data_IF_951400742398
#
_entry.id   IF_951400742398
#
_cell.length_a   1.000
_cell.length_b   1.000
_cell.length_c   1.000
_cell.angle_alpha   90.00
_cell.angle_beta   90.00
_cell.angle_gamma   90.00
#
_symmetry.space_group_name_H-M   'P 1'
#
loop_
_entity.id
_entity.type
_entity.pdbx_description
1 polymer ?
#
# COMPACT_ATOMS: atom_id res chain seq x y z
N UNK A 1 -33.46 -32.04 -15.45
CA UNK A 1 -31.69 -32.80 -15.92
C UNK A 1 -30.74 -31.91 -15.21
N UNK A 2 -30.51 -32.67 -13.98
CA UNK A 2 -29.95 -33.44 -13.15
C UNK A 2 -28.23 -32.40 -13.22
N UNK A 3 -27.85 -32.36 -12.09
CA UNK A 3 -27.67 -33.34 -10.61
C UNK A 3 -27.70 -32.60 -9.55
N UNK A 4 -28.70 -32.69 -8.41
CA UNK A 4 -28.47 -33.17 -7.10
C UNK A 4 -27.39 -34.30 -6.66
N UNK A 5 -26.62 -33.90 -5.58
CA UNK A 5 -25.80 -35.26 -5.29
C UNK A 5 -25.11 -34.33 -3.78
N UNK A 6 -26.14 -35.37 -2.47
CA UNK A 6 -25.51 -35.28 -1.46
C UNK A 6 -24.73 -36.71 -1.80
N UNK A 7 -23.45 -36.74 -0.78
CA UNK A 7 -23.33 -38.00 0.45
C UNK A 7 -22.32 -37.95 1.49
N UNK A 8 -23.53 -38.53 3.17
CA UNK A 8 -23.35 -38.68 3.95
C UNK A 8 -22.19 -39.68 4.41
N UNK A 9 -21.37 -39.96 5.33
CA UNK A 9 -20.39 -40.72 5.69
C UNK A 9 -20.70 -40.84 7.15
N UNK A 10 -21.83 -41.38 7.54
CA UNK A 10 -21.87 -42.02 9.11
C UNK A 10 -21.10 -43.31 9.49
N UNK A 11 -20.60 -43.15 10.72
CA UNK A 11 -19.67 -44.55 10.84
C UNK A 11 -20.59 -44.78 11.96
N UNK A 12 -21.71 -45.41 12.34
CA UNK A 12 -21.72 -46.39 13.15
C UNK A 12 -20.63 -47.63 13.29
N UNK A 13 -19.92 -47.69 14.66
CA UNK A 13 -19.65 -49.30 15.44
C UNK A 13 -20.37 -49.40 16.21
N UNK A 14 -20.68 -50.55 16.41
CA UNK A 14 -21.62 -51.51 17.76
C UNK A 14 -20.89 -51.93 18.97
N UNK A 15 -21.46 -51.20 19.58
CA UNK A 15 -21.58 -51.65 21.57
C UNK A 15 -20.70 -52.87 21.43
N UNK A 16 -20.04 -52.46 22.28
CA UNK A 16 -19.10 -53.51 23.25
C UNK A 16 -18.42 -52.54 24.68
N UNK A 17 -18.44 -53.21 25.99
CA UNK A 17 -18.73 -52.75 27.15
C UNK A 17 -17.28 -52.07 27.45
N UNK A 18 -17.60 -50.63 28.78
CA UNK A 18 -16.94 -50.33 29.66
C UNK A 18 -15.81 -49.46 29.15
N UNK A 19 -15.18 -48.43 29.75
CA UNK A 19 -14.85 -47.78 30.69
C UNK A 19 -13.92 -46.46 29.86
N UNK A 20 -15.00 -45.45 30.85
CA UNK A 20 -13.99 -44.62 31.30
C UNK A 20 -13.43 -43.04 30.83
N UNK A 21 -13.54 -42.34 29.78
CA UNK A 21 -13.32 -41.28 29.05
C UNK A 21 -13.33 -40.15 29.29
N UNK A 22 -13.28 -38.92 29.43
CA UNK A 22 -12.96 -37.67 29.38
C UNK A 22 -14.01 -37.03 28.33
N UNK A 23 -14.91 -36.11 29.30
CA UNK A 23 -15.50 -35.30 28.05
C UNK A 23 -14.26 -34.38 27.38
N UNK A 24 -14.32 -34.75 26.10
CA UNK A 24 -14.04 -34.05 24.82
C UNK A 24 -14.91 -32.87 24.16
N UNK A 25 -14.66 -31.60 24.81
CA UNK A 25 -15.93 -30.69 24.35
C UNK A 25 -15.19 -30.02 22.65
N UNK A 26 -15.91 -30.63 22.36
CA UNK A 26 -15.41 -29.98 20.56
C UNK A 26 -16.07 -28.49 20.26
N UNK A 27 -15.49 -27.11 20.71
CA UNK A 27 -15.34 -26.12 20.08
C UNK A 27 -14.97 -26.21 18.73
N UNK A 28 -16.10 -26.18 17.81
CA UNK A 28 -16.33 -25.93 16.52
C UNK A 28 -16.22 -23.87 16.36
N UNK A 29 -14.85 -23.89 16.66
CA UNK A 29 -14.54 -22.73 15.96
C UNK A 29 -14.88 -22.74 14.26
N UNK A 30 -15.96 -22.11 14.40
CA UNK A 30 -16.13 -21.57 12.83
C UNK A 30 -14.94 -20.34 12.49
N UNK A 31 -14.22 -20.47 12.27
CA UNK A 31 -13.55 -19.30 11.75
C UNK A 31 -14.19 -18.35 10.01
N UNK A 32 -14.92 -18.12 10.15
CA UNK A 32 -15.45 -17.57 8.85
C UNK A 32 -14.16 -16.56 8.70
N UNK A 33 -13.16 -17.05 7.88
CA UNK A 33 -12.75 -16.55 7.22
C UNK A 33 -13.45 -15.83 5.71
N UNK A 34 -14.07 -14.52 6.35
CA UNK A 34 -14.68 -13.72 4.85
C UNK A 34 -14.05 -13.52 4.28
N UNK A 35 -13.93 -14.03 3.07
CA UNK A 35 -13.85 -13.26 2.20
C UNK A 35 -14.17 -11.73 2.34
N UNK A 36 -13.10 -10.99 2.50
CA UNK A 36 -13.62 -9.67 2.66
C UNK A 36 -13.63 -9.75 0.68
N UNK A 37 -15.13 -9.09 0.32
CA UNK A 37 -15.47 -8.40 -0.88
C UNK A 37 -14.53 -7.19 -1.07
N UNK A 38 -14.05 -7.47 -2.47
CA UNK A 38 -13.04 -6.31 -2.65
C UNK A 38 -13.98 -4.49 -2.36
N UNK A 39 -13.19 -3.96 -1.97
CA UNK A 39 -13.84 -2.47 -1.77
C UNK A 39 -15.02 -2.23 -3.27
N UNK A 40 -16.03 -1.50 -2.68
CA UNK A 40 -17.00 -0.91 -3.78
C UNK A 40 -15.99 0.63 -3.99
N UNK A 41 -16.46 1.05 -5.58
CA UNK A 41 -15.78 2.20 -5.46
C UNK A 41 -16.80 3.27 -5.62
N UNK A 42 -17.21 3.93 -5.12
CA UNK A 42 -18.36 4.72 -4.73
C UNK A 42 -17.53 6.37 -4.71
N UNK A 43 -16.45 6.21 -4.00
CA UNK A 43 -15.86 7.72 -3.75
C UNK A 43 -15.59 7.88 -2.03
N UNK A 44 -16.09 6.82 -1.24
CA UNK A 44 -15.52 6.74 -0.14
C UNK A 44 -15.17 5.50 0.71
N UNK A 45 -14.12 6.24 1.19
CA UNK A 45 -13.24 5.02 1.84
C UNK A 45 -14.25 4.52 3.25
N UNK A 46 -14.92 3.48 3.15
CA UNK A 46 -15.57 2.89 4.19
C UNK A 46 -14.73 1.97 5.16
N UNK A 47 -14.59 2.05 6.49
CA UNK A 47 -14.09 1.21 7.49
C UNK A 47 -14.41 -0.87 7.46
N UNK A 48 -15.71 -1.02 6.55
CA UNK A 48 -15.67 -2.43 6.43
C UNK A 48 -15.14 -2.69 5.00
N UNK A 49 -14.76 -2.06 4.34
CA UNK A 49 -14.54 -2.07 2.67
C UNK A 49 -13.08 -3.46 2.77
N UNK A 50 -12.45 -3.24 4.20
CA UNK A 50 -11.12 -3.88 3.91
C UNK A 50 -10.10 -3.26 3.30
N UNK A 51 -10.02 -1.88 2.91
CA UNK A 51 -8.83 -1.18 2.50
C UNK A 51 -7.64 -1.30 3.69
N UNK A 52 -6.26 -1.28 2.96
CA UNK A 52 -5.22 -1.02 3.93
C UNK A 52 -5.25 0.03 4.25
N UNK A 53 -4.71 0.80 5.49
CA UNK A 53 -4.02 2.41 5.32
C UNK A 53 -2.44 2.66 5.00
N UNK A 54 -2.22 2.70 4.34
CA UNK A 54 -0.62 3.20 4.31
C UNK A 54 0.13 4.16 4.99
N UNK A 55 -0.08 5.38 4.39
CA UNK A 55 0.59 6.53 5.21
C UNK A 55 -0.43 7.58 4.95
N UNK A 56 -0.67 8.22 6.48
CA UNK A 56 -1.02 10.33 6.24
C UNK A 56 -0.57 10.98 6.11
N UNK A 57 -0.64 12.34 5.61
CA UNK A 57 0.48 13.17 6.01
C UNK A 57 0.09 13.55 7.34
N UNK A 58 1.32 14.20 7.96
CA UNK A 58 1.52 14.07 9.21
C UNK A 58 1.45 15.78 9.51
N UNK A 59 1.02 16.50 8.52
CA UNK A 59 0.51 18.09 8.67
C UNK A 59 -0.69 17.59 8.51
N UNK A 60 -1.62 18.09 9.25
CA UNK A 60 -3.03 17.97 9.39
C UNK A 60 -3.60 18.97 9.37
N UNK A 61 -3.10 20.22 9.39
CA UNK A 61 -3.75 21.68 9.32
C UNK A 61 -3.13 22.85 8.99
N UNK A 62 -1.66 22.97 8.68
CA UNK A 62 -0.74 23.84 9.14
C UNK A 62 -0.32 24.62 7.59
N UNK A 63 -0.93 23.80 6.09
CA UNK A 63 -0.08 24.64 5.25
C UNK A 63 -0.89 25.19 4.54
N UNK A 64 -0.63 26.09 3.85
CA UNK A 64 -1.08 27.08 3.22
C UNK A 64 -1.69 26.97 2.38
N UNK A 65 -2.36 25.50 1.72
CA UNK A 65 -2.47 24.73 0.38
C UNK A 65 -3.49 24.56 0.32
N UNK A 66 -4.52 25.20 0.86
CA UNK A 66 -5.89 24.94 1.08
C UNK A 66 -6.65 24.50 0.33
N UNK A 67 -6.51 24.21 -1.24
CA UNK A 67 -7.00 23.62 -2.43
C UNK A 67 -6.15 22.39 -2.79
N UNK A 68 -5.12 22.18 -2.40
CA UNK A 68 -4.05 21.06 -2.68
C UNK A 68 -3.16 20.55 -1.04
N UNK A 69 -4.27 19.36 -0.43
CA UNK A 69 -4.06 18.74 0.58
C UNK A 69 -4.25 16.95 0.79
N UNK A 70 -3.36 16.19 0.14
CA UNK A 70 -3.40 14.69 0.23
C UNK A 70 -3.62 14.19 1.75
N UNK A 71 -4.33 13.64 2.02
CA UNK A 71 -4.79 13.68 3.83
C UNK A 71 -4.04 11.67 4.13
N UNK A 72 -4.46 11.51 3.18
CA UNK A 72 -4.18 9.70 3.33
C UNK A 72 -4.23 8.94 2.16
N UNK A 73 -3.27 7.73 2.35
CA UNK A 73 -3.13 7.07 0.83
C UNK A 73 -3.50 5.22 1.86
N UNK A 74 -4.58 4.51 0.69
CA UNK A 74 -5.06 3.32 0.96
C UNK A 74 -4.74 2.30 0.20
N UNK A 75 -4.51 0.94 0.20
CA UNK A 75 -4.71 0.31 -0.86
C UNK A 75 -5.42 -1.15 -0.60
N UNK A 76 -5.85 -1.77 -1.64
CA UNK A 76 -6.36 -3.01 -1.25
C UNK A 76 -5.94 -4.04 -2.91
N UNK A 77 -5.41 -5.45 -2.27
CA UNK A 77 -5.26 -6.30 -3.33
C UNK A 77 -6.21 -7.71 -3.65
N UNK A 78 -6.10 -7.95 -4.76
CA UNK A 78 -6.65 -9.33 -5.09
C UNK A 78 -5.88 -9.78 -5.82
N UNK A 79 -6.05 -10.73 -6.24
CA UNK A 79 -5.26 -12.12 -7.07
C UNK A 79 -5.16 -11.35 -8.70
N UNK A 80 -6.02 -10.76 -9.12
CA UNK A 80 -5.94 -9.49 -10.15
C UNK A 80 -5.89 -8.27 -10.62
N UNK A 81 -6.06 -7.75 -9.78
CA UNK A 81 -6.75 -6.19 -9.56
C UNK A 81 -5.97 -5.46 -8.01
N UNK A 82 -4.70 -4.51 -8.46
CA UNK A 82 -4.67 -3.60 -7.50
C UNK A 82 -5.72 -2.49 -6.82
N UNK A 83 -6.17 -2.06 -6.12
CA UNK A 83 -6.65 -0.97 -5.57
C UNK A 83 -5.96 0.08 -4.80
N UNK A 84 -6.08 0.98 -5.07
CA UNK A 84 -5.44 2.22 -4.88
C UNK A 84 -6.54 3.61 -4.53
N UNK A 85 -6.56 4.12 -3.38
CA UNK A 85 -7.14 5.28 -3.14
C UNK A 85 -6.59 6.43 -2.02
N UNK A 86 -6.98 7.74 -2.27
CA UNK A 86 -6.34 8.98 -1.36
C UNK A 86 -7.62 9.66 -0.94
N UNK A 87 -7.57 9.87 0.55
CA UNK A 87 -8.52 10.96 0.60
C UNK A 87 -7.51 12.41 0.90
N UNK A 88 -8.49 13.62 0.70
CA UNK A 88 -7.36 15.03 0.88
C UNK A 88 -8.29 15.73 2.19
N UNK A 89 -7.91 16.79 2.80
CA UNK A 89 -8.11 17.77 3.17
C UNK A 89 -8.21 18.90 2.57
N UNK A 90 -8.64 19.12 1.79
CA UNK A 90 -9.05 20.26 0.25
C UNK A 90 -10.21 21.12 1.52
N UNK A 91 -9.79 22.13 1.88
CA UNK A 91 -10.68 23.19 2.62
C UNK A 91 -11.10 24.17 1.13
N UNK A 92 -10.42 24.27 0.14
CA UNK A 92 -10.64 25.04 -1.11
C UNK A 92 -10.91 23.88 -2.32
N UNK A 93 -11.44 24.53 -3.59
CA UNK A 93 -11.52 23.48 -5.26
C UNK A 93 -10.80 24.91 -5.64
N UNK A 94 -9.42 24.36 -6.04
CA UNK A 94 -8.75 24.82 -7.28
C UNK A 94 -8.20 23.76 -8.07
N UNK A 95 -7.87 24.61 -9.48
CA UNK A 95 -7.44 23.89 -10.56
C UNK A 95 -6.05 23.14 -10.22
N UNK A 96 -6.06 21.69 -10.08
CA UNK A 96 -5.02 21.01 -9.49
C UNK A 96 -4.68 19.59 -10.07
N UNK A 97 -3.57 19.09 -10.57
CA UNK A 97 -3.65 17.83 -10.94
C UNK A 97 -3.17 16.86 -9.77
N UNK A 98 -3.87 15.58 -9.99
CA UNK A 98 -3.25 14.37 -9.11
C UNK A 98 -2.48 13.80 -9.77
N UNK A 99 -1.01 13.25 -9.12
CA UNK A 99 -0.69 12.25 -9.80
C UNK A 99 -0.17 11.13 -9.29
N UNK A 100 -0.47 9.96 -9.69
CA UNK A 100 0.11 8.74 -9.42
C UNK A 100 1.15 8.07 -9.84
N UNK A 101 2.50 8.01 -9.76
CA UNK A 101 3.70 7.22 -10.26
C UNK A 101 3.83 5.95 -9.64
N UNK A 102 3.73 5.17 -10.46
CA UNK A 102 4.40 3.48 -9.92
C UNK A 102 5.67 3.23 -10.54
N UNK A 103 6.07 2.22 -9.57
CA UNK A 103 7.44 1.69 -10.37
C UNK A 103 7.23 0.04 -9.99
N UNK A 104 7.07 -0.37 -10.99
CA UNK A 104 7.01 -2.12 -10.90
C UNK A 104 8.09 -3.07 -11.41
N UNK A 105 8.96 -2.94 -11.90
CA UNK A 105 10.31 -3.39 -12.02
C UNK A 105 11.72 -3.00 -11.22
N UNK A 106 11.77 -4.10 -10.28
CA UNK A 106 13.20 -3.73 -9.46
C UNK A 106 14.62 -3.94 -10.19
N UNK A 107 14.45 -3.32 -11.42
CA UNK A 107 15.74 -2.95 -12.25
C UNK A 107 16.51 -1.48 -11.83
N UNK A 108 17.44 -1.11 -11.76
CA UNK A 108 18.07 -0.39 -11.62
C UNK A 108 17.80 0.03 -13.20
N UNK A 109 17.79 1.33 -13.31
CA UNK A 109 17.80 2.40 -15.08
C UNK A 109 16.38 1.71 -15.93
N UNK A 110 15.55 0.61 -15.56
CA UNK A 110 14.41 0.07 -16.12
C UNK A 110 13.41 0.71 -16.03
N UNK A 111 13.13 2.29 -15.55
CA UNK A 111 12.39 2.82 -16.20
C UNK A 111 12.56 4.45 -16.22
N UNK A 112 12.01 5.00 -16.26
CA UNK A 112 11.46 7.07 -16.22
C UNK A 112 12.18 7.73 -15.38
N UNK A 113 13.25 8.44 -15.47
CA UNK A 113 13.56 8.88 -14.31
C UNK A 113 13.73 10.77 -14.62
N UNK A 114 14.07 10.78 -15.85
CA UNK A 114 14.17 12.58 -15.57
C UNK A 114 13.93 12.83 -17.21
N UNK A 115 13.67 14.36 -16.99
CA UNK A 115 12.82 14.82 -18.12
C UNK A 115 11.24 15.94 -17.72
N UNK A 116 11.14 15.36 -16.26
CA UNK A 116 9.68 16.79 -16.11
C UNK A 116 8.93 15.19 -16.01
N UNK A 117 7.60 15.22 -15.80
CA UNK A 117 6.77 14.23 -15.99
C UNK A 117 5.73 14.23 -16.98
N UNK A 118 4.73 13.58 -17.19
CA UNK A 118 4.18 13.20 -18.72
C UNK A 118 3.65 14.55 -19.09
N UNK A 119 2.91 15.22 -18.21
CA UNK A 119 2.15 16.36 -18.01
C UNK A 119 3.12 17.95 -18.32
N UNK A 120 4.40 17.86 -18.41
CA UNK A 120 4.94 18.47 -18.58
C UNK A 120 5.60 19.27 -16.94
N UNK A 121 5.77 18.70 -15.82
CA UNK A 121 5.59 19.29 -14.45
C UNK A 121 7.14 19.05 -14.01
N UNK A 122 7.71 19.85 -13.19
CA UNK A 122 9.36 20.06 -12.82
C UNK A 122 9.85 19.16 -11.81
N UNK A 123 9.29 17.34 -12.07
CA UNK A 123 9.42 16.39 -11.12
C UNK A 123 10.31 15.22 -11.53
N UNK A 124 11.79 14.56 -10.50
CA UNK A 124 12.10 14.31 -11.08
C UNK A 124 12.00 12.57 -10.38
N UNK A 125 12.41 11.42 -11.13
CA UNK A 125 12.14 10.61 -10.38
C UNK A 125 13.44 9.32 -10.49
N UNK A 126 13.92 8.78 -9.19
CA UNK A 126 14.92 8.51 -9.18
C UNK A 126 16.41 8.80 -9.34
N UNK A 127 16.22 10.44 -9.09
CA UNK A 127 17.88 11.06 -8.82
C UNK A 127 18.58 10.95 -8.26
N UNK A 128 19.44 10.27 -8.23
CA UNK A 128 20.71 9.93 -6.90
C UNK A 128 20.51 9.85 -5.58
N UNK A 129 19.08 9.72 -4.98
CA UNK A 129 18.47 9.87 -3.40
C UNK A 129 18.11 8.14 -3.52
N UNK A 130 17.34 7.64 -4.21
CA UNK A 130 17.48 6.27 -4.84
C UNK A 130 17.11 5.73 -5.78
N UNK A 131 18.75 5.69 -7.02
CA UNK A 131 18.54 5.44 -8.33
C UNK A 131 18.06 4.20 -8.52
N UNK A 132 16.85 3.04 -7.82
CA UNK A 132 16.53 2.38 -8.09
C UNK A 132 14.77 2.92 -8.20
N UNK A 133 14.38 4.02 -7.95
CA UNK A 133 12.67 4.16 -8.56
C UNK A 133 12.78 4.73 -9.38
N UNK A 134 12.74 4.13 -10.47
CA UNK A 134 12.37 4.56 -12.00
C UNK A 134 11.28 3.91 -12.39
N UNK A 135 10.39 4.71 -12.99
CA UNK A 135 8.75 4.85 -12.98
C UNK A 135 8.56 4.09 -14.36
N UNK A 136 7.77 2.96 -14.14
CA UNK A 136 7.24 2.32 -15.47
C UNK A 136 5.85 2.56 -16.09
N UNK A 137 4.88 3.53 -14.96
CA UNK A 137 3.40 3.92 -15.03
C UNK A 137 3.20 5.00 -14.57
N UNK A 138 2.95 6.36 -15.13
CA UNK A 138 1.76 7.02 -14.34
C UNK A 138 0.33 7.56 -14.87
N UNK A 139 -0.56 8.08 -13.63
CA UNK A 139 -1.63 8.41 -13.89
C UNK A 139 -1.69 9.84 -13.45
N UNK A 140 -2.67 10.45 -14.27
CA UNK A 140 -2.65 11.58 -13.98
C UNK A 140 -4.50 12.12 -14.14
N UNK A 141 -4.65 13.34 -13.18
CA UNK A 141 -5.67 13.49 -13.45
C UNK A 141 -5.72 15.21 -13.21
N UNK A 142 -6.73 15.53 -13.90
CA UNK A 142 -6.93 17.26 -13.86
C UNK A 142 -8.41 17.60 -13.00
N UNK A 143 -8.21 18.22 -11.83
CA UNK A 143 -9.75 18.43 -10.73
C UNK A 143 -9.75 20.24 -11.37
N UNK A 144 -11.20 20.08 -12.52
CA UNK A 144 -11.15 21.58 -12.30
C UNK A 144 -12.25 22.22 -11.27
N UNK A 145 -11.21 22.96 -10.58
CA UNK A 145 -11.41 23.85 -9.61
C UNK A 145 -13.05 24.05 -9.51
N UNK A 146 -13.19 25.14 -10.52
CA UNK A 146 -14.62 25.60 -10.89
C UNK A 146 -15.62 25.05 -11.02
N UNK A 147 -15.56 23.90 -12.06
CA UNK A 147 -16.51 22.73 -11.66
C UNK A 147 -16.88 21.85 -11.02
N UNK A 148 -15.65 21.39 -9.90
CA UNK A 148 -16.05 20.69 -9.01
C UNK A 148 -15.93 19.40 -9.42
N UNK A 149 -15.09 18.89 -10.60
CA UNK A 149 -15.00 17.58 -11.19
C UNK A 149 -13.51 17.24 -12.07
N UNK A 150 -13.28 15.90 -11.87
CA UNK A 150 -12.35 15.61 -12.60
C UNK A 150 -12.69 15.53 -14.28
N UNK A 151 -12.19 16.80 -14.90
CA UNK A 151 -12.27 16.73 -16.31
C UNK A 151 -10.75 16.03 -17.12
N UNK A 152 -10.17 15.33 -16.54
CA UNK A 152 -9.25 14.76 -17.61
C UNK A 152 -8.46 13.26 -16.29
N UNK A 153 -8.59 12.56 -17.71
CA UNK A 153 -7.81 11.49 -16.44
C UNK A 153 -7.12 10.18 -17.36
N UNK A 154 -6.02 10.57 -16.94
CA UNK A 154 -4.88 9.93 -18.27
C UNK A 154 -4.04 8.51 -17.85
N UNK A 155 -3.47 7.83 -18.31
CA UNK A 155 -2.82 6.89 -18.30
C UNK A 155 -1.27 6.79 -18.89
N UNK A 156 -0.19 6.73 -18.32
CA UNK A 156 1.20 6.95 -19.28
C UNK A 156 1.71 5.52 -19.26
N UNK A 157 2.56 5.33 -19.71
CA UNK A 157 3.84 4.04 -19.85
C UNK A 157 5.22 4.69 -20.22
N UNK A 158 6.26 4.27 -19.48
CA UNK A 158 7.47 4.45 -20.26
C UNK A 158 7.96 4.07 -21.10
N UNK A 159 7.89 4.10 -22.13
CA UNK A 159 8.22 3.24 -23.63
C UNK A 159 9.59 3.12 -24.37
N UNK A 160 10.71 3.24 -22.60
CA UNK A 160 12.36 3.95 -22.62
C UNK A 160 12.55 4.72 -23.04
N UNK A 161 11.74 5.86 -23.57
CA UNK A 161 12.47 6.99 -24.31
C UNK A 161 11.52 8.21 -23.03
N UNK A 162 10.62 7.66 -23.10
CA UNK A 162 9.49 8.99 -22.57
C UNK A 162 8.33 8.28 -22.08
N UNK A 163 7.42 8.90 -21.07
CA UNK A 163 6.10 8.49 -20.66
C UNK A 163 4.91 9.16 -21.99
N UNK A 164 4.68 7.72 -22.33
CA UNK A 164 3.57 8.10 -23.39
C UNK A 164 2.39 7.40 -23.18
N UNK A 165 1.33 8.46 -23.84
CA UNK A 165 0.18 8.28 -23.45
C UNK A 165 -0.36 7.12 -23.96
N UNK A 166 -0.80 6.21 -22.96
CA UNK A 166 -1.17 5.03 -23.19
C UNK A 166 -3.25 4.86 -22.69
N UNK A 167 -3.93 4.53 -23.56
CA UNK A 167 -5.36 4.42 -23.02
C UNK A 167 -5.56 2.60 -23.07
N UNK A 168 -5.48 2.72 -21.97
CA UNK A 168 -5.34 1.38 -21.37
C UNK A 168 -7.05 0.72 -20.51
N UNK A 169 -7.77 1.73 -21.39
CA UNK A 169 -9.29 1.41 -21.46
C UNK A 169 -10.09 1.36 -20.35
N UNK A 170 -9.37 2.03 -19.20
CA UNK A 170 -9.81 2.59 -18.20
C UNK A 170 -10.97 2.45 -17.66
N UNK A 171 -12.23 1.45 -17.65
CA UNK A 171 -14.13 2.27 -17.29
C UNK A 171 -14.26 2.80 -16.40
N UNK A 172 -15.33 3.11 -16.53
CA UNK A 172 -16.09 4.46 -15.55
C UNK A 172 -16.16 3.64 -13.96
N UNK A 173 -15.99 2.19 -14.43
CA UNK A 173 -16.74 1.25 -13.09
C UNK A 173 -15.77 1.46 -12.77
N UNK A 174 -14.46 1.08 -12.56
CA UNK A 174 -12.92 1.06 -12.36
C UNK A 174 -12.37 2.57 -11.70
N UNK A 175 -13.16 3.39 -11.33
CA UNK A 175 -12.78 4.26 -10.35
C UNK A 175 -14.01 5.39 -9.81
N UNK A 176 -13.98 5.93 -8.61
CA UNK A 176 -14.87 6.76 -8.24
C UNK A 176 -14.25 7.89 -7.51
N UNK A 177 -14.49 9.22 -7.39
CA UNK A 177 -14.06 10.18 -6.53
C UNK A 177 -15.47 11.16 -5.91
N UNK A 178 -15.05 11.75 -4.86
CA UNK A 178 -15.94 12.95 -4.46
C UNK A 178 -15.35 14.30 -4.59
N UNK A 179 -16.47 15.17 -4.10
CA UNK A 179 -15.64 16.12 -4.03
C UNK A 179 -16.74 17.24 -4.95
N UNK A 180 -16.48 18.50 -4.85
CA UNK A 180 -17.15 19.55 -5.19
C UNK A 180 -16.27 21.09 -5.71
N UNK A 181 -17.18 22.29 -6.00
CA UNK A 181 -16.52 23.37 -6.21
C UNK A 181 -15.89 24.31 -5.19
N UNK A 182 -16.42 23.53 -4.08
CA UNK A 182 -16.11 24.63 -3.04
C UNK A 182 -15.09 24.00 -2.26
N UNK A 183 -15.28 22.50 -2.02
CA UNK A 183 -14.20 22.06 -0.90
C UNK A 183 -12.99 21.56 -1.77
N UNK A 184 -13.15 21.27 -2.94
CA UNK A 184 -12.19 20.48 -4.16
C UNK A 184 -12.46 18.93 -4.33
N UNK A 185 -11.90 18.20 -4.56
CA UNK A 185 -11.73 16.93 -4.31
C UNK A 185 -11.59 16.65 -3.00
N UNK A 186 -12.18 15.27 -2.23
CA UNK A 186 -11.68 15.01 -1.26
C UNK A 186 -11.35 13.46 -1.12
N UNK A 187 -12.04 12.78 -2.12
CA UNK A 187 -11.35 11.08 -2.33
C UNK A 187 -11.54 10.77 -3.94
N UNK A 188 -10.27 9.68 -4.10
CA UNK A 188 -11.00 9.10 -5.16
C UNK A 188 -10.42 7.62 -4.85
N UNK A 189 -11.07 6.25 -5.22
CA UNK A 189 -10.66 5.05 -5.42
C UNK A 189 -10.60 4.46 -7.14
N UNK A 190 -9.80 4.05 -6.83
CA UNK A 190 -9.44 3.21 -8.30
C UNK A 190 -8.39 1.77 -8.25
N UNK A 191 -9.70 1.29 -9.33
CA UNK A 191 -9.10 -0.68 -9.61
C UNK A 191 -8.07 -0.44 -10.82
N UNK A 192 -6.78 -1.20 -10.39
CA UNK A 192 -5.48 -1.20 -11.97
C UNK A 192 -5.55 -2.80 -11.65
N UNK A 193 -5.81 -3.10 -13.19
CA UNK A 193 -5.83 -4.87 -13.51
C UNK A 193 -4.19 -5.06 -13.35
N UNK A 194 -3.93 -5.78 -13.02
CA UNK A 194 -2.43 -6.41 -12.80
C UNK A 194 -1.93 -6.66 -14.05
N UNK A 195 -2.49 -7.20 -14.91
CA UNK A 195 -2.42 -8.13 -16.49
C UNK A 195 -1.97 -6.27 -16.91
N UNK A 196 -2.23 -5.50 -16.52
CA UNK A 196 -2.26 -4.40 -17.68
C UNK A 196 -0.68 -3.93 -17.57
N UNK A 197 -0.12 -4.25 -15.69
CA UNK A 197 0.99 -3.62 -15.32
C UNK A 197 2.26 -4.60 -15.56
N UNK A 198 1.80 -5.83 -16.28
CA UNK A 198 2.75 -6.98 -16.63
C UNK A 198 2.57 -7.94 -15.62
N UNK A 199 1.39 -8.09 -14.42
CA UNK A 199 1.55 -9.05 -13.49
C UNK A 199 2.91 -8.63 -12.16
N UNK A 200 2.66 -7.44 -11.97
CA UNK A 200 4.37 -7.13 -11.21
C UNK A 200 4.12 -7.93 -9.64
N UNK A 201 5.50 -8.62 -9.15
CA UNK A 201 5.51 -8.96 -8.09
C UNK A 201 5.64 -7.84 -6.63
N UNK A 202 5.46 -6.96 -7.24
CA UNK A 202 5.54 -5.75 -6.27
C UNK A 202 5.15 -4.10 -6.65
N UNK A 203 4.64 -3.47 -6.48
CA UNK A 203 4.46 -2.09 -6.65
C UNK A 203 4.99 -1.35 -5.68
N UNK A 204 5.86 -0.41 -6.27
CA UNK A 204 6.54 1.24 -5.45
C UNK A 204 5.72 2.06 -5.77
N UNK A 205 4.98 2.95 -5.09
CA UNK A 205 4.35 4.36 -5.67
C UNK A 205 3.96 5.71 -4.23
N UNK A 206 4.32 6.15 -5.61
CA UNK A 206 3.75 8.05 -4.62
C UNK A 206 2.49 8.23 -5.06
N UNK A 207 1.64 9.24 -4.92
CA UNK A 207 0.63 10.11 -4.95
C UNK A 207 0.80 10.94 -4.72
N UNK A 208 1.32 12.62 -5.19
CA UNK A 208 1.24 13.61 -5.53
C UNK A 208 0.48 14.43 -6.02
N UNK A 209 -0.06 15.78 -5.45
CA UNK A 209 -0.34 17.25 -5.94
C UNK A 209 0.74 18.05 -6.76
N UNK A 210 0.00 18.76 -8.35
CA UNK A 210 0.56 19.80 -8.91
C UNK A 210 0.01 20.74 -9.41
N UNK A 211 0.25 21.95 -9.80
CA UNK A 211 -0.55 22.97 -10.17
C UNK A 211 -0.78 22.90 -12.11
N UNK A 212 -0.02 23.90 -12.41
CA UNK A 212 -0.56 23.84 -14.20
C UNK A 212 0.89 23.35 -14.59
N UNK A 213 0.86 23.31 -16.11
CA UNK A 213 2.40 23.10 -17.17
C UNK A 213 3.33 24.24 -16.46
N UNK A 214 4.50 23.21 -16.50
CA UNK A 214 5.93 23.74 -14.91
C UNK A 214 6.11 23.94 -13.72
N UNK A 215 4.90 23.61 -13.42
CA UNK A 215 4.75 23.39 -11.73
C UNK A 215 5.78 21.90 -11.33
N UNK A 216 5.52 22.64 -9.59
CA UNK A 216 6.22 21.41 -8.94
C UNK A 216 5.21 20.71 -8.07
N UNK A 217 5.92 19.82 -7.30
CA UNK A 217 4.51 19.36 -6.67
C UNK A 217 4.33 20.31 -5.18
N UNK A 218 3.61 20.57 -4.73
CA UNK A 218 2.85 21.08 -3.52
C UNK A 218 2.36 20.61 -2.12
N UNK A 219 1.80 18.96 -2.78
CA UNK A 219 1.60 17.98 -1.77
C UNK A 219 2.32 16.52 -1.83
N UNK A 220 2.60 15.15 -1.30
CA UNK A 220 3.12 14.56 -1.66
C UNK A 220 2.80 13.18 -0.61
N UNK A 221 2.24 12.09 -0.60
CA UNK A 221 2.68 11.04 -0.10
C UNK A 221 3.19 9.75 -0.71
N UNK A 222 4.60 9.27 0.28
CA UNK A 222 4.85 9.37 1.46
C UNK A 222 5.52 11.27 1.40
N UNK A 223 5.59 11.80 2.49
CA UNK A 223 6.78 12.87 2.48
C UNK A 223 7.70 12.85 1.77
N UNK A 224 8.24 13.81 1.01
CA UNK A 224 9.82 14.15 0.37
C UNK A 224 10.35 14.70 0.76
N UNK A 225 11.67 14.52 0.76
CA UNK A 225 12.24 15.74 1.08
C UNK A 225 12.35 16.94 0.61
N UNK A 226 12.45 16.94 -0.74
CA UNK A 226 12.41 18.15 -2.04
C UNK A 226 11.25 18.87 -1.71
N UNK A 227 10.44 18.21 -1.31
CA UNK A 227 8.72 18.84 -0.92
C UNK A 227 8.93 20.22 0.05
N UNK A 228 8.89 21.31 -0.19
CA UNK A 228 8.69 22.45 1.02
C UNK A 228 7.46 22.31 1.48
N UNK A 229 6.96 22.65 2.61
CA UNK A 229 5.54 22.99 3.29
C UNK A 229 5.71 24.16 3.99
N UNK A 230 5.65 25.46 3.23
CA UNK A 230 6.05 26.66 3.72
C UNK A 230 4.53 26.96 4.75
N UNK A 231 4.94 27.82 5.21
CA UNK A 231 3.76 28.66 6.12
C UNK A 231 3.27 29.74 5.23
N UNK A 232 3.88 30.11 4.60
CA UNK A 232 3.23 31.09 3.40
C UNK A 232 3.86 30.61 2.44
N UNK A 233 2.81 30.58 0.44
CA UNK A 233 3.42 30.18 -0.50
C UNK A 233 4.49 29.93 -1.33
N UNK A 234 5.19 28.90 -1.45
CA UNK A 234 6.37 28.76 -2.26
C UNK A 234 6.52 27.65 -3.02
N UNK A 235 5.73 26.78 -3.32
CA UNK A 235 5.99 25.28 -3.71
C UNK A 235 6.04 25.08 -4.99
N UNK A 236 5.32 25.71 -6.07
CA UNK A 236 4.82 26.12 -7.42
C UNK A 236 5.84 25.72 -8.40
N UNK A 237 7.04 26.12 -8.38
CA UNK A 237 7.71 26.31 -9.76
C UNK A 237 9.22 25.41 -9.10
N UNK A 238 9.62 25.41 -8.66
CA UNK A 238 11.00 24.75 -8.07
C UNK A 238 10.92 23.35 -8.86
N UNK A 239 11.51 22.27 -8.37
CA UNK A 239 12.02 20.84 -9.26
C UNK A 239 12.04 19.79 -8.19
N UNK A 240 11.12 18.94 -8.06
CA UNK A 240 10.65 17.96 -6.80
C UNK A 240 11.83 16.68 -7.55
N UNK A 241 12.34 16.18 -6.58
CA UNK A 241 12.74 14.71 -6.44
C UNK A 241 12.91 13.62 -5.55
N UNK A 242 11.81 12.47 -6.10
CA UNK A 242 10.79 11.58 -5.47
C UNK A 242 11.93 10.83 -5.06
N UNK A 243 12.09 10.20 -3.79
CA UNK A 243 13.45 9.82 -3.15
C UNK A 243 12.62 8.96 -1.98
N UNK A 244 11.65 9.47 -1.57
CA UNK A 244 10.53 7.83 -0.78
C UNK A 244 9.21 7.63 -1.45
N UNK A 245 8.99 6.27 -1.32
CA UNK A 245 7.93 5.39 -2.17
C UNK A 245 7.20 4.22 -0.87
N UNK A 246 6.21 4.59 -1.21
CA UNK A 246 5.36 3.02 -0.54
C UNK A 246 5.87 2.05 -1.40
N UNK A 247 5.98 0.93 -0.49
CA UNK A 247 6.14 -0.68 -1.67
C UNK A 247 4.71 -1.85 -1.08
N UNK A 248 4.32 -2.07 -2.14
CA UNK A 248 3.33 -3.06 -2.11
C UNK A 248 3.60 -4.37 -2.62
N UNK A 249 3.67 -5.45 -2.10
CA UNK A 249 4.05 -6.75 -2.27
C UNK A 249 2.93 -7.37 -2.91
N UNK A 250 2.95 -7.58 -4.11
CA UNK A 250 1.92 -8.52 -4.77
C UNK A 250 1.78 -10.01 -4.63
N UNK A 251 0.74 -10.26 -4.73
CA UNK A 251 0.18 -12.05 -4.22
C UNK A 251 0.43 -11.85 -2.75
N UNK A 252 -0.38 -12.07 -2.06
CA UNK A 252 -0.67 -12.85 -1.07
C UNK A 252 0.47 -12.67 0.39
N UNK A 253 0.27 -11.37 0.89
CA UNK A 253 0.47 -11.50 2.61
C UNK A 253 1.88 -10.29 2.52
N UNK A 254 1.07 -8.78 2.57
CA UNK A 254 1.84 -7.79 3.10
C UNK A 254 2.83 -8.21 4.18
N UNK A 255 3.95 -7.78 4.83
CA UNK A 255 4.14 -7.69 5.99
C UNK A 255 3.35 -6.66 6.86
N UNK A 256 3.38 -7.15 7.42
CA UNK A 256 2.51 -6.38 9.02
C UNK A 256 3.90 -5.67 9.71
N UNK A 257 3.93 -4.04 9.16
CA UNK A 257 4.92 -3.50 9.72
C UNK A 257 4.51 -2.73 10.46
N UNK A 258 4.98 -2.69 11.78
CA UNK A 258 4.51 -2.76 12.91
C UNK A 258 5.82 -1.31 13.66
N UNK A 259 5.75 -0.58 14.68
CA UNK A 259 6.76 0.33 15.02
C UNK A 259 6.91 -0.20 16.59
N UNK A 260 7.44 -0.50 17.22
CA UNK A 260 8.50 -0.84 18.05
C UNK A 260 9.25 0.03 19.15
N UNK A 261 8.87 0.94 19.88
CA UNK A 261 9.94 1.43 20.45
C UNK A 261 10.56 2.54 19.27
N UNK A 262 10.07 3.30 18.53
CA UNK A 262 10.90 3.98 17.26
C UNK A 262 11.61 2.85 16.50
N UNK A 263 11.48 1.67 16.36
CA UNK A 263 11.57 0.60 15.86
C UNK A 263 10.66 0.28 14.56
N UNK A 264 11.47 -0.20 13.50
CA UNK A 264 10.04 -0.38 13.01
C UNK A 264 11.13 -1.91 12.51
N UNK A 265 9.46 -3.41 12.62
CA UNK A 265 9.82 -4.15 12.38
C UNK A 265 8.70 -4.53 10.49
N UNK A 266 9.42 -5.48 9.88
CA UNK A 266 8.63 -6.25 8.67
C UNK A 266 9.27 -7.41 8.54
N UNK A 267 7.98 -7.80 7.99
CA UNK A 267 8.21 -9.38 7.92
C UNK A 267 8.32 -9.71 5.75
N UNK A 268 9.34 -9.91 5.05
CA UNK A 268 9.26 -10.41 3.26
C UNK A 268 10.32 -11.74 3.55
N UNK A 269 9.28 -12.86 2.74
CA UNK A 269 9.45 -13.75 2.07
C UNK A 269 10.85 -14.40 2.64
N UNK A 270 10.75 -14.81 4.09
CA UNK A 270 11.36 -15.61 5.14
C UNK A 270 12.47 -14.39 5.63
N UNK A 271 12.26 -13.60 5.82
CA UNK A 271 13.37 -12.22 6.19
C UNK A 271 12.75 -11.38 7.18
N UNK A 272 12.96 -11.07 8.22
CA UNK A 272 12.69 -10.54 9.66
C UNK A 272 13.56 -8.71 9.33
N UNK A 273 12.98 -8.20 8.93
CA UNK A 273 13.57 -6.73 8.96
C UNK A 273 13.50 -6.02 9.84
N UNK A 274 14.78 -5.35 10.98
CA UNK A 274 14.30 -4.88 12.31
C UNK A 274 15.02 -3.68 11.80
N UNK A 275 14.24 -2.24 11.66
CA UNK A 275 15.24 -1.05 11.85
C UNK A 275 14.86 -0.38 12.45
N UNK A 276 16.18 0.84 13.63
CA UNK A 276 16.25 1.35 14.67
C UNK A 276 17.25 1.02 15.66
N UNK A 277 17.32 1.50 16.46
CA UNK A 277 18.54 1.88 17.82
C UNK A 277 18.02 0.84 18.75
N UNK A 278 18.75 0.54 19.46
CA UNK A 278 18.64 0.14 20.40
C UNK A 278 18.82 -1.55 21.02
N UNK A 279 18.09 -2.30 22.26
CA UNK A 279 18.34 -3.59 22.15
C UNK A 279 16.67 -4.49 21.48
N UNK A 280 16.78 -5.42 20.75
CA UNK A 280 15.42 -6.13 20.48
C UNK A 280 15.53 -7.38 20.88
N UNK A 281 14.45 -8.10 21.24
CA UNK A 281 14.35 -9.29 21.40
C UNK A 281 13.54 -9.80 20.43
N UNK A 282 13.45 -10.63 19.56
CA UNK A 282 12.84 -11.18 18.63
C UNK A 282 12.70 -13.13 19.01
N UNK A 283 10.96 -13.12 18.89
CA UNK A 283 10.67 -14.45 19.44
C UNK A 283 10.07 -15.07 17.86
N UNK A 284 9.95 -16.21 17.20
CA UNK A 284 9.11 -16.65 15.77
C UNK A 284 8.87 -18.12 16.40
N UNK A 285 7.35 -17.74 16.77
CA UNK A 285 6.76 -19.48 16.94
C UNK A 285 5.86 -20.15 16.09
N UNK A 286 5.95 -21.44 15.50
CA UNK A 286 4.73 -22.09 14.67
C UNK A 286 3.37 -21.85 15.10
N UNK A 287 2.76 -22.54 14.35
CA UNK A 287 1.09 -22.46 14.96
C UNK A 287 0.92 -23.44 16.13
N UNK A 288 1.98 -24.14 16.83
CA UNK A 288 2.24 -24.98 17.75
C UNK A 288 1.80 -24.66 18.78
N UNK A 289 2.89 -23.15 18.75
CA UNK A 289 3.43 -22.44 19.55
C UNK A 289 4.96 -22.75 19.96
N UNK A 290 5.31 -23.54 19.12
CA UNK A 290 6.93 -23.48 19.49
C UNK A 290 7.94 -23.08 18.94
N UNK A 291 8.62 -22.51 19.77
CA UNK A 291 9.47 -21.46 18.94
C UNK A 291 10.52 -22.45 18.31
N UNK A 292 10.50 -21.88 17.44
CA UNK A 292 11.36 -21.88 15.51
C UNK A 292 12.42 -20.81 15.72
N UNK A 293 12.50 -19.70 15.97
CA UNK A 293 13.66 -18.17 16.57
C UNK A 293 13.26 -17.92 17.62
N UNK A 294 14.41 -17.31 18.28
CA UNK A 294 15.46 -16.78 19.51
C UNK A 294 16.55 -15.83 18.81
N UNK A 295 15.99 -14.43 19.13
CA UNK A 295 17.25 -14.07 18.97
C UNK A 295 17.40 -12.30 20.07
N UNK A 296 18.22 -11.95 20.34
CA UNK A 296 18.74 -11.00 20.50
C UNK A 296 19.34 -9.99 20.10
N UNK A 297 18.96 -8.39 19.97
CA UNK A 297 19.70 -7.85 18.54
C UNK A 297 20.23 -6.68 19.18
N UNK A 298 21.06 -6.65 19.57
CA UNK A 298 22.07 -4.93 19.78
C UNK A 298 21.75 -4.10 17.80
N UNK A 299 20.97 -3.14 17.66
CA UNK A 299 20.81 -2.62 16.93
C UNK A 299 21.62 -1.14 16.83
N UNK A 300 22.37 -0.71 16.15
CA UNK A 300 22.77 0.51 16.10
C UNK A 300 23.11 1.23 14.43
N UNK A 301 21.86 0.66 13.53
CA UNK A 301 21.01 0.54 12.23
C UNK A 301 20.06 -0.68 12.43
N UNK A 302 19.80 -0.64 10.88
CA UNK A 302 18.83 -1.10 10.63
C UNK A 302 19.37 -2.76 10.44
N UNK A 303 18.75 -4.02 10.51
CA UNK A 303 19.69 -5.19 10.26
C UNK A 303 18.11 -6.05 9.61
N UNK A 304 18.90 -7.16 9.32
CA UNK A 304 18.13 -8.17 8.47
C UNK A 304 18.40 -9.59 9.04
N UNK A 305 17.01 -9.98 9.78
CA UNK A 305 16.97 -11.06 10.60
C UNK A 305 17.03 -12.06 9.15
N UNK A 306 17.64 -13.48 8.77
CA UNK A 306 17.27 -14.34 8.04
C UNK A 306 16.40 -15.70 8.52
N UNK A 307 15.29 -15.74 8.26
CA UNK A 307 14.48 -16.53 8.42
C UNK A 307 13.94 -17.89 7.45
N UNK A 308 14.72 -18.45 7.33
CA UNK A 308 14.44 -19.62 6.05
C UNK A 308 13.73 -20.84 6.91
N UNK A 309 12.45 -20.61 6.51
CA UNK A 309 11.70 -21.69 7.28
C UNK A 309 11.24 -23.08 6.15
N UNK A 310 10.21 -23.80 6.14
CA UNK A 310 9.99 -24.33 5.52
C UNK A 310 8.14 -23.44 5.54
N UNK A 311 7.31 -24.07 4.27
CA UNK A 311 6.14 -23.21 4.40
C UNK A 311 5.62 -23.56 5.17
N UNK A 312 4.51 -22.50 5.79
CA UNK A 312 3.53 -22.27 6.82
C UNK A 312 3.30 -20.93 7.34
N UNK A 313 2.76 -20.99 8.33
CA UNK A 313 2.20 -19.60 9.74
C UNK A 313 3.08 -19.76 10.87
N UNK A 314 3.49 -18.47 11.00
CA UNK A 314 4.70 -18.34 11.93
C UNK A 314 4.11 -16.85 12.78
N UNK A 315 4.35 -17.04 13.86
CA UNK A 315 3.88 -15.78 15.04
C UNK A 315 5.12 -15.02 15.57
N UNK A 316 5.44 -14.03 14.75
CA UNK A 316 6.75 -13.07 15.45
C UNK A 316 6.20 -12.26 16.92
N UNK A 317 6.78 -12.59 17.90
CA UNK A 317 6.46 -11.64 19.11
C UNK A 317 8.14 -10.54 19.21
N UNK A 318 8.24 -9.39 18.98
CA UNK A 318 9.01 -8.37 19.24
C UNK A 318 8.96 -7.52 20.25
N UNK A 319 10.24 -7.61 21.10
CA UNK A 319 10.31 -6.70 22.26
C UNK A 319 11.85 -5.70 22.13
N UNK A 320 11.25 -4.31 22.72
CA UNK A 320 11.89 -3.84 23.05
C UNK A 320 11.78 -2.71 24.02
N UNK A 321 12.66 -2.52 24.73
CA UNK A 321 12.40 -1.35 26.11
C UNK A 321 10.93 -1.79 26.29
N UNK A 322 10.39 -2.95 26.27
CA UNK A 322 9.72 -3.28 27.80
C UNK A 322 8.35 -3.29 27.00
N UNK A 323 8.13 -2.83 25.26
CA UNK A 323 7.16 -2.50 24.67
C UNK A 323 6.95 -3.72 23.84
N UNK A 324 5.95 -4.95 23.55
CA UNK A 324 5.78 -6.20 23.04
C UNK A 324 5.15 -5.32 21.99
N UNK A 325 5.23 -6.16 20.96
CA UNK A 325 4.16 -5.86 19.67
C UNK A 325 4.31 -7.64 18.96
N UNK A 326 3.35 -8.03 18.40
CA UNK A 326 3.22 -9.63 17.90
C UNK A 326 2.86 -9.24 16.23
N UNK A 327 2.45 -10.08 15.70
CA UNK A 327 2.63 -10.12 14.24
C UNK A 327 2.42 -11.66 13.70
N UNK A 328 2.14 -11.37 12.03
CA UNK A 328 1.93 -12.94 11.70
C UNK A 328 2.91 -12.84 10.11
N UNK A 329 3.88 -14.16 9.90
CA UNK A 329 4.36 -14.41 9.17
C UNK A 329 3.86 -15.77 8.48
N UNK A 330 4.12 -15.30 6.76
CA UNK A 330 3.38 -16.84 6.06
C UNK A 330 4.14 -16.90 5.21
N UNK A 331 4.90 -17.81 5.26
CA UNK A 331 6.10 -18.55 4.18
C UNK A 331 5.48 -19.36 3.01
N UNK A 332 5.66 -19.51 1.91
CA UNK A 332 4.81 -20.17 0.82
C UNK A 332 6.32 -20.02 -0.19
N UNK A 333 6.65 -21.36 -0.68
CA UNK A 333 7.60 -21.18 -1.24
C UNK A 333 7.72 -21.98 -2.82
#
# INVERSE_FOLDING_TARGET
>A
MILEYSSVMYYYYKKQEVSMHKCLVFIIVFAAIGLLASPVLDGVISPSEGWNFLVANPDTQTSSFEGADIESLFYFETRDSLYIAFTTQNRASWGVAYGIAFDTDRGNFSGYVSGGDAWGRNIIFGDGIDPTFCIDYQVYMWWDGSGGSITSWYFYRWNQDSLRFEDIGFPMEDRAYTGDASTGLQCIEMRFPLDKFGNPDSFRFVAYMTGGDGSSIVDILPQNPSVEFPATGGEWTDQDTIATFVRIYGHEGVPEAFPVNGNVVFYDRGYLFIGGTGVVDVTISDIAGRIVLKRRLNLSQSRTVVFDKPCGIYFVRVEADGVVKTGKISIIK
#
